data_IF_733897782691
#
_entry.id   IF_733897782691
#
_cell.length_a   1.000
_cell.length_b   1.000
_cell.length_c   1.000
_cell.angle_alpha   90.00
_cell.angle_beta   90.00
_cell.angle_gamma   90.00
#
_symmetry.space_group_name_H-M   'P 1'
#
loop_
_entity.id
_entity.type
_entity.pdbx_description
1 polymer ?
#
# COMPACT_ATOMS: atom_id res chain seq x y z
N UNK A 1 27.69 9.62 -15.55
CA UNK A 1 26.38 9.75 -16.37
C UNK A 1 25.12 8.88 -15.43
N UNK A 2 24.57 9.62 -14.77
CA UNK A 2 23.54 9.36 -14.16
C UNK A 2 22.31 10.16 -13.73
N UNK A 3 21.43 9.83 -15.22
CA UNK A 3 20.68 10.75 -15.45
C UNK A 3 19.01 10.60 -14.82
N UNK A 4 18.69 11.70 -14.29
CA UNK A 4 17.01 11.10 -13.87
C UNK A 4 16.09 10.02 -14.83
N UNK A 5 16.79 10.19 -15.68
CA UNK A 5 15.89 8.92 -16.70
C UNK A 5 16.22 7.15 -16.21
N UNK A 6 17.52 7.05 -15.65
CA UNK A 6 18.19 5.83 -15.34
C UNK A 6 17.32 5.48 -14.19
N UNK A 7 16.86 6.20 -13.30
CA UNK A 7 16.15 5.80 -11.66
C UNK A 7 13.96 5.39 -12.33
N UNK A 8 14.20 6.19 -13.45
CA UNK A 8 12.49 5.74 -13.85
C UNK A 8 12.62 4.12 -14.70
N UNK A 9 13.45 3.73 -14.92
CA UNK A 9 14.11 3.03 -16.07
C UNK A 9 14.74 1.40 -15.12
N UNK A 10 15.40 1.64 -14.01
CA UNK A 10 15.81 0.77 -13.19
C UNK A 10 14.39 -0.11 -11.68
N UNK A 11 13.61 1.09 -11.58
CA UNK A 11 12.33 0.85 -10.68
C UNK A 11 12.78 0.90 -9.41
N UNK A 12 14.11 1.66 -8.95
CA UNK A 12 14.22 1.82 -7.87
C UNK A 12 13.24 2.36 -6.88
N UNK A 13 12.08 2.17 -6.37
CA UNK A 13 11.40 2.61 -5.58
C UNK A 13 11.50 4.09 -4.27
N UNK A 14 12.82 3.53 -3.93
CA UNK A 14 13.25 4.80 -2.66
C UNK A 14 14.05 5.78 -3.35
N UNK A 15 14.27 5.06 -4.37
CA UNK A 15 15.09 6.80 -5.41
C UNK A 15 13.83 7.47 -5.89
N UNK A 16 13.14 7.57 -6.29
CA UNK A 16 11.69 7.89 -7.31
C UNK A 16 10.80 8.39 -5.97
N UNK A 17 10.95 7.71 -4.68
CA UNK A 17 9.91 8.39 -3.48
C UNK A 17 10.67 9.69 -3.10
N UNK A 18 12.09 9.23 -3.34
CA UNK A 18 12.89 10.69 -2.71
C UNK A 18 13.05 12.09 -3.88
N UNK A 19 12.90 11.65 -4.74
CA UNK A 19 12.73 12.74 -5.96
C UNK A 19 11.57 13.50 -6.07
N UNK A 20 10.35 12.47 -5.86
CA UNK A 20 9.27 13.10 -5.89
C UNK A 20 8.32 13.99 -4.61
N UNK A 21 9.31 13.38 -3.24
CA UNK A 21 9.38 14.65 -2.07
C UNK A 21 9.73 15.29 -2.31
N UNK A 22 11.36 15.63 -2.71
CA UNK A 22 12.38 16.59 -3.28
C UNK A 22 11.15 17.57 -4.01
N UNK A 23 10.92 17.29 -5.13
CA UNK A 23 9.84 17.94 -5.95
C UNK A 23 8.81 18.50 -5.50
N UNK A 24 7.88 18.03 -5.01
CA UNK A 24 6.74 18.19 -3.87
C UNK A 24 7.13 19.56 -3.08
N UNK A 25 8.31 19.30 -2.73
CA UNK A 25 8.63 20.45 -1.41
C UNK A 25 8.99 21.52 -2.27
N UNK A 26 9.51 21.52 -3.32
CA UNK A 26 10.00 22.32 -4.56
C UNK A 26 8.94 23.42 -4.65
N UNK A 27 7.78 22.35 -5.38
CA UNK A 27 6.58 22.71 -5.70
C UNK A 27 5.91 24.02 -4.98
N UNK A 28 5.68 23.39 -3.58
CA UNK A 28 4.91 23.80 -2.60
C UNK A 28 5.92 25.51 -1.99
N UNK A 29 7.47 25.63 -1.95
CA UNK A 29 7.99 26.63 -2.38
C UNK A 29 7.66 27.62 -3.16
N UNK A 30 7.19 27.16 -4.53
CA UNK A 30 7.41 28.46 -5.75
C UNK A 30 5.93 28.89 -5.62
N UNK A 31 4.81 28.13 -4.61
CA UNK A 31 3.47 29.04 -4.61
C UNK A 31 2.88 28.92 -5.63
N UNK A 32 2.34 30.38 -6.43
CA UNK A 32 1.46 30.31 -7.16
C UNK A 32 1.54 30.37 -8.82
N UNK A 33 2.76 30.41 -8.72
CA UNK A 33 3.85 29.92 -9.94
C UNK A 33 3.85 28.49 -10.78
N UNK A 34 3.28 27.69 -9.37
CA UNK A 34 3.85 26.28 -9.60
C UNK A 34 2.23 25.34 -9.32
N UNK A 35 1.32 26.49 -9.20
CA UNK A 35 0.06 26.19 -8.75
C UNK A 35 -0.85 25.08 -10.70
N UNK A 36 -0.42 25.66 -11.69
CA UNK A 36 -0.59 24.99 -12.97
C UNK A 36 0.19 23.32 -12.88
N UNK A 37 1.09 23.10 -12.42
CA UNK A 37 1.67 21.98 -12.58
C UNK A 37 1.10 20.83 -11.40
N UNK A 38 0.53 21.67 -10.46
CA UNK A 38 -0.08 20.29 -9.09
C UNK A 38 -0.83 20.47 -9.37
N UNK A 39 -1.88 21.55 -10.15
CA UNK A 39 -3.20 21.04 -10.62
C UNK A 39 -3.32 20.23 -11.42
N UNK A 40 -2.43 19.93 -12.64
CA UNK A 40 -2.09 19.50 -13.49
C UNK A 40 -1.40 17.78 -12.78
N UNK A 41 -0.87 17.57 -12.09
CA UNK A 41 -0.68 16.02 -11.28
C UNK A 41 -1.98 15.68 -10.69
N UNK A 42 -2.54 16.44 -10.17
CA UNK A 42 -3.72 16.39 -9.25
C UNK A 42 -5.23 15.90 -10.27
N UNK A 43 -4.67 16.39 -11.39
CA UNK A 43 -5.96 15.88 -12.61
C UNK A 43 -5.08 14.26 -12.99
N UNK A 44 -4.02 14.10 -13.05
CA UNK A 44 -3.85 12.84 -13.42
C UNK A 44 -3.97 11.83 -12.31
N UNK A 45 -3.59 11.84 -11.46
CA UNK A 45 -4.31 10.70 -9.85
C UNK A 45 -5.48 10.41 -10.42
N UNK A 46 -6.79 11.23 -11.20
CA UNK A 46 -7.98 10.15 -11.16
C UNK A 46 -8.05 9.50 -12.18
N UNK A 47 -7.46 9.67 -13.59
CA UNK A 47 -7.06 8.63 -13.93
C UNK A 47 -6.53 6.89 -13.98
N UNK A 48 -5.49 7.68 -12.91
CA UNK A 48 -4.55 6.40 -12.39
C UNK A 48 -5.98 5.85 -11.47
N UNK A 49 -6.31 6.39 -11.10
CA UNK A 49 -7.16 5.64 -9.93
C UNK A 49 -8.84 4.75 -10.34
N UNK A 50 -9.16 5.40 -11.78
CA UNK A 50 -10.04 4.47 -12.48
C UNK A 50 -9.97 3.84 -13.36
N UNK A 51 -8.59 3.33 -13.44
CA UNK A 51 -7.67 2.57 -13.74
C UNK A 51 -7.45 1.49 -13.08
N UNK A 52 -7.16 1.70 -11.83
CA UNK A 52 -7.09 0.53 -10.21
C UNK A 52 -8.49 0.41 -10.48
N UNK A 53 -9.23 0.84 -10.12
CA UNK A 53 -10.76 0.41 -10.22
C UNK A 53 -11.34 -0.60 -10.79
N UNK A 54 -10.80 -0.48 -12.69
CA UNK A 54 -11.10 -1.14 -14.37
C UNK A 54 -10.34 -2.64 -13.09
N UNK A 55 -9.08 -2.68 -12.89
CA UNK A 55 -8.24 -3.65 -12.60
C UNK A 55 -9.05 -4.29 -11.43
N UNK A 56 -9.12 -3.86 -10.45
CA UNK A 56 -10.14 -3.91 -9.16
C UNK A 56 -11.30 -5.26 -9.75
N UNK A 57 -11.95 -4.60 -10.65
CA UNK A 57 -13.16 -5.74 -11.61
C UNK A 57 -12.66 -6.82 -12.18
N UNK A 58 -11.21 -6.67 -12.39
CA UNK A 58 -10.63 -7.65 -13.17
C UNK A 58 -9.86 -8.94 -12.30
N UNK A 59 -9.68 -8.04 -11.47
CA UNK A 59 -8.85 -9.36 -10.13
C UNK A 59 -9.55 -10.19 -9.50
N UNK A 60 -10.93 -10.57 -9.61
CA UNK A 60 -11.46 -11.33 -9.53
C UNK A 60 -11.11 -12.80 -10.34
N UNK A 61 -11.20 -12.46 -11.40
CA UNK A 61 -10.47 -13.46 -12.84
C UNK A 61 -9.42 -13.91 -12.46
N UNK A 62 -8.59 -12.56 -12.47
CA UNK A 62 -6.91 -12.89 -12.31
C UNK A 62 -6.52 -13.83 -11.17
N UNK A 63 -7.18 -13.62 -10.31
CA UNK A 63 -6.94 -14.71 -8.65
C UNK A 63 -7.56 -15.50 -9.13
N UNK A 64 -8.44 -15.79 -9.36
CA UNK A 64 -9.47 -17.67 -9.78
C UNK A 64 -8.19 -18.11 -10.87
N UNK A 65 -8.01 -17.71 -11.83
CA UNK A 65 -7.09 -18.49 -12.74
C UNK A 65 -5.80 -18.72 -11.93
N UNK A 66 -4.97 -17.57 -10.92
CA UNK A 66 -4.19 -17.62 -10.02
C UNK A 66 -4.46 -18.86 -9.51
N UNK A 67 -5.46 -18.88 -8.44
CA UNK A 67 -5.84 -19.89 -7.25
C UNK A 67 -5.90 -21.10 -8.17
N UNK A 68 -7.03 -21.60 -9.57
CA UNK A 68 -6.58 -22.79 -10.54
C UNK A 68 -5.44 -23.07 -10.88
N UNK A 69 -4.49 -22.20 -11.10
CA UNK A 69 -3.40 -22.87 -11.54
C UNK A 69 -2.29 -23.48 -10.50
N UNK A 70 -1.91 -22.69 -8.99
CA UNK A 70 -1.98 -23.23 -8.28
C UNK A 70 -2.36 -24.16 -7.70
N UNK A 71 -3.51 -24.46 -7.52
CA UNK A 71 -3.94 -26.08 -7.41
C UNK A 71 -3.48 -27.11 -8.21
N UNK A 72 -3.90 -26.79 -9.38
CA UNK A 72 -3.99 -27.79 -10.76
C UNK A 72 -2.11 -28.18 -10.95
N UNK A 73 -1.17 -27.30 -10.69
CA UNK A 73 0.47 -27.44 -10.73
C UNK A 73 0.82 -28.45 -9.52
N UNK A 74 0.41 -27.28 -8.26
CA UNK A 74 0.93 -27.90 -6.80
C UNK A 74 0.30 -28.52 -5.67
N UNK A 75 -1.33 -28.56 -6.27
CA UNK A 75 -1.92 -30.01 -5.99
C UNK A 75 -2.60 -29.01 -4.49
N UNK A 76 -3.60 -29.71 -3.45
CA UNK A 76 -4.35 -29.01 -2.84
C UNK A 76 -3.23 -29.19 -1.56
N UNK A 77 -2.06 -29.74 -1.25
CA UNK A 77 -0.84 -29.70 -0.15
C UNK A 77 -0.29 -28.24 -0.23
N UNK A 78 -0.23 -27.65 -1.32
CA UNK A 78 0.34 -26.03 -1.13
C UNK A 78 -0.31 -25.12 -0.93
N UNK A 79 -1.65 -25.41 -1.06
CA UNK A 79 -2.84 -24.35 -0.45
C UNK A 79 -2.83 -24.44 0.55
N UNK A 80 -2.62 -25.86 1.80
CA UNK A 80 -2.39 -25.58 3.02
C UNK A 80 -0.76 -25.25 3.89
N UNK A 81 -0.13 -24.90 2.71
CA UNK A 81 1.15 -24.03 3.43
C UNK A 81 1.00 -22.68 2.58
N UNK A 82 -0.13 -22.22 1.98
CA UNK A 82 -0.48 -21.03 1.87
C UNK A 82 -0.84 -20.49 2.83
N UNK A 83 -1.80 -21.81 3.37
CA UNK A 83 -2.99 -21.00 4.63
C UNK A 83 -1.70 -20.94 5.70
N UNK A 84 -1.47 -22.01 5.94
CA UNK A 84 -0.29 -21.49 7.11
C UNK A 84 0.02 -20.46 7.22
N UNK A 85 1.14 -19.93 5.62
CA UNK A 85 1.81 -18.62 5.47
C UNK A 85 0.96 -17.60 6.10
N UNK A 86 0.08 -17.90 5.56
CA UNK A 86 -0.92 -17.00 5.80
C UNK A 86 -1.82 -16.36 7.33
N UNK A 87 -1.76 -17.73 7.65
CA UNK A 87 -2.71 -17.70 9.07
C UNK A 87 -1.21 -17.39 10.58
N UNK A 88 0.13 -17.80 10.06
CA UNK A 88 1.34 -16.93 11.38
C UNK A 88 1.37 -15.65 10.65
N UNK A 89 0.97 -14.79 9.40
CA UNK A 89 1.01 -13.57 9.24
C UNK A 89 -0.22 -13.17 9.80
N UNK A 90 -1.06 -13.03 10.08
CA UNK A 90 -2.42 -12.51 10.78
C UNK A 90 -2.37 -13.04 12.40
N UNK A 91 -1.45 -13.73 12.66
CA UNK A 91 -0.97 -14.39 14.47
C UNK A 91 0.21 -13.36 14.50
N UNK A 92 1.03 -12.72 13.72
CA UNK A 92 1.76 -12.02 13.74
C UNK A 92 1.29 -10.72 14.10
N UNK A 93 0.55 -10.37 12.95
CA UNK A 93 -0.18 -8.72 13.07
C UNK A 93 -0.82 -8.46 14.31
N UNK A 94 -1.45 -9.75 14.67
CA UNK A 94 -2.60 -9.46 15.72
C UNK A 94 -1.79 -9.54 16.92
N UNK A 95 -0.28 -10.26 17.15
CA UNK A 95 0.56 -10.24 18.44
C UNK A 95 1.00 -8.46 18.40
N UNK A 96 1.61 -7.87 17.04
CA UNK A 96 2.30 -6.99 17.03
C UNK A 96 1.32 -5.62 17.46
N UNK A 97 -0.22 -5.80 16.80
CA UNK A 97 -1.36 -4.97 17.25
C UNK A 97 -1.77 -4.43 18.76
N UNK A 98 -1.72 -5.90 19.44
CA UNK A 98 -2.25 -5.95 21.14
C UNK A 98 -1.01 -5.85 21.93
N UNK A 99 0.02 -6.42 21.42
CA UNK A 99 1.59 -6.31 22.13
C UNK A 99 2.08 -4.95 21.75
N UNK A 100 2.99 -4.65 20.91
CA UNK A 100 3.64 -3.48 20.51
C UNK A 100 2.58 -2.04 20.45
N UNK A 101 1.95 -2.09 19.43
CA UNK A 101 0.86 -0.83 19.79
C UNK A 101 -0.10 -1.03 21.23
N UNK A 102 -0.48 -2.03 21.49
CA UNK A 102 -1.28 -1.92 22.83
C UNK A 102 0.01 -1.74 24.22
N UNK A 103 1.23 -1.64 24.07
CA UNK A 103 1.89 -1.30 25.53
C UNK A 103 2.34 0.66 24.94
N UNK A 104 2.56 0.63 23.71
CA UNK A 104 2.84 2.17 22.95
C UNK A 104 1.61 2.76 23.74
N UNK A 105 0.01 2.45 23.56
CA UNK A 105 -0.93 3.30 23.43
C UNK A 105 -1.23 3.24 25.35
N UNK A 106 -0.57 2.27 25.83
CA UNK A 106 -0.64 1.94 27.69
C UNK A 106 0.17 3.01 27.94
N UNK A 107 1.48 3.05 27.57
CA UNK A 107 2.68 4.07 28.09
C UNK A 107 2.43 5.60 27.65
N UNK A 108 1.29 6.20 26.53
CA UNK A 108 0.97 7.20 26.36
C UNK A 108 -0.30 7.47 27.36
N UNK A 109 -1.00 6.60 27.68
CA UNK A 109 -2.19 6.99 29.13
C UNK A 109 -3.33 6.96 28.00
N UNK A 110 -3.39 6.41 26.76
CA UNK A 110 -4.56 6.39 25.73
C UNK A 110 -5.10 4.75 25.83
N UNK A 111 -6.29 4.68 25.79
CA UNK A 111 -6.81 3.30 25.79
C UNK A 111 -6.78 2.58 24.60
N UNK A 112 -6.40 1.44 24.31
CA UNK A 112 -5.70 0.42 22.84
C UNK A 112 -7.22 0.54 22.46
N UNK A 113 -8.39 0.70 23.12
CA UNK A 113 -9.78 0.41 22.39
C UNK A 113 -9.75 1.42 21.97
N UNK A 114 -9.19 2.95 21.91
CA UNK A 114 -10.03 3.96 21.18
C UNK A 114 -9.10 3.81 20.02
N UNK A 115 -7.94 3.11 20.02
CA UNK A 115 -7.31 3.33 18.34
C UNK A 115 -7.88 2.46 17.88
N UNK A 116 -7.96 0.85 18.15
CA UNK A 116 -8.59 0.16 17.15
C UNK A 116 -10.49 0.23 17.08
N UNK A 117 -11.03 1.37 17.86
CA UNK A 117 -12.16 1.73 17.43
C UNK A 117 -12.34 2.89 16.09
N UNK A 118 -10.83 3.38 16.81
CA UNK A 118 -10.79 5.04 15.55
C UNK A 118 -10.37 4.18 14.30
N UNK A 119 -9.41 3.38 14.31
CA UNK A 119 -9.09 2.35 13.14
C UNK A 119 -10.42 1.86 12.35
N UNK A 120 -11.45 1.68 13.25
CA UNK A 120 -11.89 0.23 12.54
C UNK A 120 -13.14 1.13 11.19
N UNK A 121 -13.09 2.21 11.58
CA UNK A 121 -13.73 2.86 10.23
C UNK A 121 -12.98 2.68 8.93
N UNK A 122 -11.81 3.00 9.15
CA UNK A 122 -10.79 2.87 7.67
C UNK A 122 -10.47 1.30 7.55
N UNK A 123 -10.26 0.60 8.48
CA UNK A 123 -10.33 -0.90 8.04
C UNK A 123 -11.53 -1.60 7.58
N UNK A 124 -12.67 -1.11 8.07
CA UNK A 124 -14.09 -1.62 6.91
C UNK A 124 -14.14 -0.92 6.28
N UNK A 125 -13.59 0.20 5.80
CA UNK A 125 -13.18 1.10 4.17
C UNK A 125 -12.81 0.21 2.80
#
# INVERSE_FOLDING_TARGET
PSTIASAFAEGDILQVLFFSVLFGIALAMTGETSRPVVTFLQALTAPIFKLVGILMKAAPIGAFGAMAFTIGKYGIGSVANLAILVATFYLTAFLFVFGVLGVVCRCNGFSIFSLVRYIKDELLL
#
